data_IF_620643257575
#
_entry.id   IF_620643257575
#
_cell.length_a   1.000
_cell.length_b   1.000
_cell.length_c   1.000
_cell.angle_alpha   90.00
_cell.angle_beta   90.00
_cell.angle_gamma   90.00
#
_symmetry.space_group_name_H-M   'P 1'
#
loop_
_entity.id
_entity.type
_entity.pdbx_description
1 polymer ?
#
# COMPACT_ATOMS: atom_id res chain seq x y z
N UNK A 1 -12.84 8.49 17.16
CA UNK A 1 -11.64 7.84 17.93
C UNK A 1 -11.19 6.41 17.74
N UNK A 2 -10.26 6.03 16.76
CA UNK A 2 -10.54 4.85 16.14
C UNK A 2 -8.80 4.92 17.05
N UNK A 3 -9.31 3.25 17.01
CA UNK A 3 -8.08 2.28 17.93
C UNK A 3 -6.53 2.66 17.25
N UNK A 4 -5.25 3.28 17.99
CA UNK A 4 -4.16 2.69 17.45
C UNK A 4 -3.83 1.55 17.68
N UNK A 5 -3.88 0.34 17.37
CA UNK A 5 -3.62 -0.62 17.77
C UNK A 5 -2.51 -1.10 18.36
N UNK A 6 -1.53 -1.17 19.21
CA UNK A 6 -0.78 -1.56 19.76
C UNK A 6 0.34 -2.81 19.47
N UNK A 7 -0.10 -3.10 18.26
CA UNK A 7 0.38 -4.21 17.85
C UNK A 7 0.79 -4.12 16.29
N UNK A 8 2.65 -4.38 16.47
CA UNK A 8 3.44 -4.55 15.42
C UNK A 8 2.96 -5.17 13.78
N UNK A 9 2.80 -4.38 13.08
CA UNK A 9 2.44 -4.93 11.52
C UNK A 9 3.70 -5.79 11.44
N UNK A 10 3.62 -7.20 10.30
CA UNK A 10 4.42 -7.97 10.02
C UNK A 10 5.11 -7.26 8.63
N UNK A 11 4.15 -6.83 8.22
CA UNK A 11 4.73 -5.91 6.76
C UNK A 11 3.96 -4.45 6.60
N UNK A 12 4.40 -3.19 6.55
CA UNK A 12 4.18 -2.46 5.97
C UNK A 12 4.11 -2.15 4.45
N UNK A 13 3.32 -1.75 3.67
CA UNK A 13 3.65 -1.03 2.17
C UNK A 13 3.15 -0.17 1.70
N UNK A 14 4.28 0.44 0.83
CA UNK A 14 4.13 2.25 1.25
C UNK A 14 3.89 1.87 -0.50
N UNK A 15 2.48 2.56 -1.05
CA UNK A 15 2.27 2.09 -2.40
C UNK A 15 1.13 1.31 -2.39
N UNK A 16 -0.29 2.04 -3.42
CA UNK A 16 -1.66 1.42 -3.79
C UNK A 16 -1.37 1.14 -5.28
N UNK A 17 -0.04 1.14 -5.43
CA UNK A 17 -0.37 1.04 -7.08
C UNK A 17 -0.83 -0.76 -7.38
N UNK A 18 -0.38 -0.94 -8.61
CA UNK A 18 -0.71 -2.61 -8.77
C UNK A 18 0.57 -3.72 -8.08
N UNK A 19 1.91 -3.41 -7.85
CA UNK A 19 2.89 -4.16 -7.10
C UNK A 19 1.86 -3.74 -5.47
N UNK A 20 2.04 -3.29 -4.77
CA UNK A 20 1.63 -2.87 -3.46
C UNK A 20 0.13 -3.50 -3.44
N UNK A 21 -0.71 -3.49 -3.98
CA UNK A 21 -1.94 -4.38 -4.37
C UNK A 21 -2.16 -5.77 -4.14
N UNK A 22 -1.09 -6.00 -5.28
CA UNK A 22 -0.66 -7.50 -5.19
C UNK A 22 -0.12 -8.29 -4.09
N UNK A 23 0.99 -7.44 -3.75
CA UNK A 23 1.64 -8.44 -2.48
C UNK A 23 0.81 -8.20 -1.04
N UNK A 24 0.28 -7.37 -1.25
CA UNK A 24 -1.08 -7.16 0.21
C UNK A 24 -1.64 -8.67 0.28
N UNK A 25 -2.55 -8.45 -1.21
CA UNK A 25 -3.09 -9.81 -1.77
C UNK A 25 -2.71 -10.97 -0.93
N UNK A 26 -1.58 -11.23 -1.56
CA UNK A 26 -0.85 -12.45 -1.13
C UNK A 26 -0.28 -12.71 0.20
N UNK A 27 0.13 -11.56 0.78
CA UNK A 27 0.52 -11.55 2.30
C UNK A 27 -1.11 -11.88 2.94
N UNK A 28 -1.78 -11.02 2.97
CA UNK A 28 -3.33 -11.49 3.25
C UNK A 28 -3.95 -12.52 3.22
N UNK A 29 -3.27 -13.30 2.03
CA UNK A 29 -3.66 -15.10 2.19
C UNK A 29 -2.57 -15.92 3.29
N UNK A 30 -1.51 -15.40 3.27
CA UNK A 30 -0.80 -15.75 4.23
C UNK A 30 -0.94 -15.44 5.24
N UNK A 31 -2.01 -14.72 5.61
CA UNK A 31 -2.29 -14.33 7.36
C UNK A 31 -1.55 -13.52 8.05
N UNK A 32 -0.40 -12.68 7.04
CA UNK A 32 0.30 -11.60 8.40
C UNK A 32 -0.59 -10.53 8.15
N UNK A 33 -0.01 -9.39 9.26
CA UNK A 33 -0.44 -8.74 9.53
C UNK A 33 0.23 -7.07 8.87
N UNK A 34 -0.92 -6.68 7.37
CA UNK A 34 -0.40 -5.94 6.78
C UNK A 34 -0.85 -4.66 6.83
N UNK A 35 -0.34 -3.32 6.99
CA UNK A 35 -0.83 -2.36 6.45
C UNK A 35 -0.36 -1.15 5.36
N UNK A 36 -0.95 -1.29 4.42
CA UNK A 36 -0.71 -0.58 3.20
C UNK A 36 -1.14 0.66 3.15
N UNK A 37 -0.28 1.64 3.17
CA UNK A 37 -0.15 3.34 2.89
C UNK A 37 0.03 3.77 1.54
N UNK A 38 -1.22 4.56 1.47
CA UNK A 38 -1.56 4.87 -0.36
C UNK A 38 -1.82 6.65 0.43
N UNK A 39 -1.39 7.50 -0.67
CA UNK A 39 -1.63 8.96 -0.41
C UNK A 39 -3.10 8.87 -1.53
N UNK A 40 -3.20 7.71 -2.05
CA UNK A 40 -4.43 7.84 -3.06
C UNK A 40 -4.14 8.81 -4.38
N UNK A 41 -3.23 9.61 -4.51
CA UNK A 41 -2.84 10.14 -5.43
C UNK A 41 -2.34 9.46 -6.43
N UNK A 42 -2.88 9.04 -7.40
CA UNK A 42 -2.11 8.58 -8.21
C UNK A 42 -1.14 8.90 -9.25
N UNK A 43 -0.42 8.58 -9.89
CA UNK A 43 0.52 9.06 -11.15
C UNK A 43 0.03 9.34 -12.41
N UNK A 44 -1.00 7.60 -11.89
CA UNK A 44 -1.50 7.50 -13.52
C UNK A 44 -3.19 8.14 -13.51
N UNK A 45 -3.19 9.68 -12.56
CA UNK A 45 -4.48 10.00 -12.38
C UNK A 45 -4.68 10.88 -14.53
N UNK A 46 -3.90 11.08 -14.62
CA UNK A 46 -4.41 11.26 -16.30
C UNK A 46 -4.23 10.45 -17.51
N UNK A 47 -3.85 9.21 -16.94
CA UNK A 47 -3.71 8.15 -17.91
C UNK A 47 -5.54 7.30 -18.23
N UNK A 48 -5.84 7.06 -19.13
CA UNK A 48 -7.65 7.44 -18.91
C UNK A 48 -7.39 5.15 -18.98
N UNK A 49 -6.78 4.47 -19.27
CA UNK A 49 -6.54 3.34 -19.58
C UNK A 49 -4.65 2.77 -18.88
N UNK A 50 -5.40 1.39 -18.23
CA UNK A 50 -4.23 0.39 -18.48
C UNK A 50 -4.16 -0.87 -19.05
N UNK A 51 -2.96 -1.21 -19.93
CA UNK A 51 -2.83 -2.09 -20.86
C UNK A 51 -1.69 -3.15 -19.63
N UNK A 52 -1.72 -4.38 -20.53
CA UNK A 52 -0.60 -5.53 -19.95
C UNK A 52 -1.31 -6.06 -18.71
N UNK A 53 -2.62 -6.10 -18.16
CA UNK A 53 -3.02 -6.79 -17.30
C UNK A 53 -3.84 -8.27 -17.97
N UNK A 54 -3.25 -9.32 -18.08
CA UNK A 54 -3.98 -10.12 -18.47
C UNK A 54 -5.71 -10.19 -17.67
N UNK A 55 -6.75 -10.69 -18.29
CA UNK A 55 -8.20 -10.29 -18.39
C UNK A 55 -8.65 -8.80 -17.54
N UNK A 56 -7.67 -7.89 -18.05
CA UNK A 56 -8.19 -6.73 -17.83
C UNK A 56 -7.33 -5.57 -18.32
N UNK A 57 -6.99 -6.00 -19.96
CA UNK A 57 -6.43 -4.78 -20.76
C UNK A 57 -7.41 -3.45 -20.89
N UNK A 58 -6.87 -2.86 -20.96
CA UNK A 58 -7.62 -1.40 -21.25
C UNK A 58 -8.29 -1.03 -19.92
N UNK A 59 -8.58 -1.57 -18.50
CA UNK A 59 -9.30 -1.40 -17.41
C UNK A 59 -8.77 0.14 -16.83
N UNK A 60 -9.40 1.04 -16.70
CA UNK A 60 -8.77 2.22 -15.66
C UNK A 60 -8.14 1.83 -14.64
N UNK A 61 -7.03 2.56 -14.20
CA UNK A 61 -6.73 2.70 -12.31
C UNK A 61 -7.42 2.49 -11.72
N UNK A 62 -8.33 3.95 -12.02
CA UNK A 62 -8.69 3.83 -10.77
C UNK A 62 -10.33 1.88 -10.21
N UNK A 63 -10.73 1.64 -11.29
CA UNK A 63 -11.61 0.46 -11.12
C UNK A 63 -10.60 -0.85 -11.22
N UNK A 64 -9.19 -0.41 -11.37
CA UNK A 64 -8.09 -2.31 -11.17
C UNK A 64 -8.30 -1.38 -9.55
N UNK A 65 -7.63 -0.35 -8.73
CA UNK A 65 -7.67 -0.11 -7.23
C UNK A 65 -9.20 -0.93 -6.87
N UNK A 66 -10.42 -0.09 -7.49
CA UNK A 66 -11.34 -0.26 -6.49
C UNK A 66 -11.26 -2.22 -6.74
N UNK A 67 -11.71 -2.63 -7.51
CA UNK A 67 -11.66 -4.60 -7.70
C UNK A 67 -10.41 -4.90 -6.66
N UNK A 68 -8.90 -4.72 -6.81
CA UNK A 68 -8.01 -5.19 -6.08
C UNK A 68 -8.76 -4.93 -4.73
N UNK A 69 -9.00 -3.62 -4.12
CA UNK A 69 -9.44 -3.36 -2.64
C UNK A 69 -10.86 -3.88 -2.15
N UNK A 70 -11.51 -4.21 -2.97
CA UNK A 70 -12.45 -5.62 -2.55
C UNK A 70 -12.34 -6.99 -2.56
N UNK A 71 -11.44 -7.34 -3.09
CA UNK A 71 -10.38 -8.60 -3.54
C UNK A 71 -9.71 -8.39 -2.09
N UNK A 72 -8.80 -7.31 -1.58
CA UNK A 72 -8.08 -7.78 -0.59
C UNK A 72 -8.52 -7.50 0.65
N UNK A 73 -9.90 -6.60 1.22
CA UNK A 73 -10.77 -6.48 2.10
C UNK A 73 -11.31 -7.66 2.77
N UNK A 74 -11.46 -9.12 1.74
CA UNK A 74 -11.94 -10.47 2.12
C UNK A 74 -10.77 -10.87 3.13
N UNK A 75 -9.83 -10.03 3.21
CA UNK A 75 -9.35 -10.50 4.35
C UNK A 75 -8.67 -9.85 5.62
N UNK A 76 -9.19 -10.07 6.48
CA UNK A 76 -9.34 -9.01 7.89
C UNK A 76 -7.61 -8.60 8.38
N UNK A 77 -6.61 -9.22 8.00
CA UNK A 77 -5.21 -8.57 8.25
C UNK A 77 -4.90 -7.98 7.76
N UNK A 78 -5.17 -7.66 7.13
CA UNK A 78 -4.63 -6.44 5.93
C UNK A 78 -5.80 -5.34 6.08
N UNK A 79 -5.51 -4.18 6.29
CA UNK A 79 -5.75 -2.78 6.55
C UNK A 79 -4.98 -1.90 5.49
N UNK A 80 -5.56 -0.70 5.43
CA UNK A 80 -5.53 0.59 4.42
C UNK A 80 -5.44 1.98 5.40
N UNK A 81 -4.82 2.14 4.89
CA UNK A 81 -4.39 3.86 5.26
C UNK A 81 -4.37 5.00 4.78
N UNK A 82 -5.01 6.13 4.05
CA UNK A 82 -5.19 6.97 3.20
C UNK A 82 -4.03 8.43 3.83
N UNK A 83 -3.27 8.53 3.93
CA UNK A 83 -1.80 9.18 4.53
C UNK A 83 -0.66 9.31 3.36
N UNK A 84 0.49 10.11 4.06
CA UNK A 84 1.98 9.92 3.52
C UNK A 84 2.53 9.40 4.59
N UNK A 85 3.64 8.75 4.01
CA UNK A 85 5.16 8.08 4.72
C UNK A 85 6.18 9.23 4.57
N UNK A 86 6.38 9.94 5.65
CA UNK A 86 6.92 11.22 5.81
C UNK A 86 8.78 10.51 5.53
N UNK A 87 8.85 9.45 6.51
CA UNK A 87 10.32 9.11 7.09
C UNK A 87 10.19 8.08 7.33
N UNK A 88 11.31 6.63 7.02
CA UNK A 88 11.35 5.16 7.85
C UNK A 88 12.65 5.30 8.02
N UNK A 89 12.80 4.63 9.39
CA UNK A 89 14.30 4.12 10.37
C UNK A 89 13.87 3.06 10.64
N UNK A 90 15.18 2.22 11.23
CA UNK A 90 15.20 1.21 11.86
C UNK A 90 16.20 -0.09 11.29
N UNK A 91 15.79 -0.76 11.35
CA UNK A 91 16.69 -2.22 10.67
C UNK A 91 15.90 -3.28 10.34
N UNK A 92 16.40 -4.16 9.69
CA UNK A 92 15.36 -5.72 9.45
C UNK A 92 15.12 -6.34 10.76
N UNK A 93 13.54 -6.61 10.84
CA UNK A 93 12.70 -7.12 11.91
C UNK A 93 12.15 -6.07 12.74
N UNK A 94 12.66 -4.79 12.79
CA UNK A 94 11.66 -3.34 13.66
C UNK A 94 12.46 -2.26 12.75
N UNK A 95 11.37 -1.54 11.96
CA UNK A 95 11.08 -0.63 11.29
C UNK A 95 10.14 0.44 12.17
N UNK A 96 10.52 1.64 11.68
CA UNK A 96 9.76 2.70 12.47
C UNK A 96 9.22 3.83 11.33
N UNK A 97 8.25 3.95 10.73
CA UNK A 97 7.10 4.77 9.76
C UNK A 97 7.06 6.07 11.08
N UNK A 98 7.34 7.16 10.11
CA UNK A 98 6.60 8.37 10.38
C UNK A 98 5.85 8.67 9.31
N UNK A 99 4.60 8.91 9.84
CA UNK A 99 3.55 9.45 8.91
C UNK A 99 3.15 10.70 9.23
N UNK A 100 2.24 11.02 7.90
CA UNK A 100 1.89 12.68 8.03
C UNK A 100 0.64 12.67 9.88
N UNK A 101 0.96 13.76 10.19
CA UNK A 101 0.04 14.31 11.60
C UNK A 101 0.73 13.45 12.74
N UNK A 102 1.71 13.31 12.61
CA UNK A 102 2.81 13.32 13.78
C UNK A 102 2.53 11.49 14.39
N UNK A 103 1.61 10.49 13.52
CA UNK A 103 1.77 9.13 13.40
C UNK A 103 2.75 8.35 13.36
N UNK A 104 2.66 7.50 14.21
CA UNK A 104 4.01 6.96 14.05
C UNK A 104 3.42 5.06 13.92
N UNK A 105 4.08 4.70 12.70
CA UNK A 105 3.61 2.65 12.63
C UNK A 105 4.90 2.04 13.14
N UNK A 106 5.19 0.88 13.64
CA UNK A 106 6.04 -0.15 13.89
C UNK A 106 5.80 -1.22 13.02
N UNK A 107 6.79 -1.61 12.13
CA UNK A 107 6.61 -3.12 11.13
C UNK A 107 8.06 -4.00 11.28
N UNK A 108 7.76 -5.48 10.98
CA UNK A 108 8.88 -5.97 10.77
C UNK A 108 9.76 -6.08 9.26
N UNK A 109 8.84 -5.50 8.73
CA UNK A 109 9.41 -5.50 7.31
C UNK A 109 8.48 -4.44 6.44
N UNK A 110 9.03 -3.76 5.70
CA UNK A 110 8.77 -2.42 4.87
C UNK A 110 9.30 -2.73 2.94
N UNK A 111 8.06 -2.54 2.43
CA UNK A 111 8.10 -2.97 1.10
C UNK A 111 7.55 -1.76 0.66
N UNK A 112 8.35 -1.18 -0.43
CA UNK A 112 8.53 -0.11 -1.57
C UNK A 112 7.93 -0.13 -2.32
N UNK A 113 6.33 0.38 -3.01
CA UNK A 113 5.44 0.14 -4.00
C UNK A 113 5.02 1.54 -4.38
N UNK A 114 5.92 2.38 -4.18
CA UNK A 114 5.08 3.70 -4.32
C UNK A 114 5.76 4.04 -5.93
N UNK A 115 6.41 3.30 -6.84
CA UNK A 115 6.62 3.54 -8.34
C UNK A 115 8.00 4.59 -8.59
N UNK A 116 8.25 4.81 -9.80
CA UNK A 116 9.66 5.85 -9.67
C UNK A 116 8.69 7.02 -10.44
N UNK A 117 8.83 8.55 -9.70
CA UNK A 117 8.62 9.86 -10.30
C UNK A 117 9.79 9.99 -11.32
N UNK A 118 9.44 9.90 -12.92
CA UNK A 118 10.13 9.93 -13.99
C UNK A 118 10.50 11.60 -13.66
N UNK A 119 11.41 11.99 -13.54
CA UNK A 119 12.51 13.06 -13.65
C UNK A 119 12.69 13.49 -14.90
N UNK A 120 11.85 14.24 -15.74
CA UNK A 120 12.49 15.11 -17.16
C UNK A 120 13.56 15.95 -16.76
N UNK A 121 14.72 15.82 -17.04
CA UNK A 121 15.85 16.57 -17.30
C UNK A 121 15.97 17.49 -18.45
#
# INVERSE_FOLDING_TARGET
>A
MQNTANGKYDVVIVGGGPAGLHAALVLGRSRRSVLVIDEELPRNRVTRESHGFLTRDGITPAEFRRIAKEQILKYPSVTFQTTKVVSATGHDGNFLLHLEEDMIVYTRKLLFATGDEGRIT
#
